data_IF_640271185939
#
_entry.id   IF_640271185939
#
_cell.length_a   1.000
_cell.length_b   1.000
_cell.length_c   1.000
_cell.angle_alpha   90.00
_cell.angle_beta   90.00
_cell.angle_gamma   90.00
#
_symmetry.space_group_name_H-M   'P 1'
#
loop_
_entity.id
_entity.type
_entity.pdbx_description
1 polymer ?
#
# COMPACT_ATOMS: atom_id res chain seq x y z
N UNK A 1 -2.14 -9.07 -2.31
CA UNK A 1 -1.51 -7.54 -2.48
C UNK A 1 -0.26 -7.87 -2.14
N UNK A 2 1.33 -8.03 -2.89
CA UNK A 2 2.28 -7.86 -2.09
C UNK A 2 3.29 -6.71 -2.68
N UNK A 3 3.60 -6.11 -1.26
CA UNK A 3 4.43 -5.23 -1.12
C UNK A 3 5.98 -6.02 -0.58
N UNK A 4 7.32 -6.08 -1.00
CA UNK A 4 8.17 -6.15 -0.83
C UNK A 4 9.31 -5.54 -1.05
N UNK A 5 10.60 -5.68 -0.10
CA UNK A 5 11.79 -5.27 -0.20
C UNK A 5 12.24 -4.20 0.85
N UNK A 6 13.32 -3.59 0.98
CA UNK A 6 13.62 -3.02 2.35
C UNK A 6 14.59 -1.90 1.41
N UNK A 7 15.45 -1.32 2.33
CA UNK A 7 16.70 -0.93 1.25
C UNK A 7 17.79 -1.26 0.78
N UNK A 8 18.14 -0.96 -0.89
CA UNK A 8 19.01 -1.76 -1.52
C UNK A 8 18.55 -2.96 -1.82
N UNK A 9 17.44 -3.45 -1.96
CA UNK A 9 16.91 -4.67 -2.18
C UNK A 9 17.11 -4.99 -3.92
N UNK A 10 17.06 -5.96 -4.41
CA UNK A 10 17.09 -6.57 -5.61
C UNK A 10 15.55 -6.41 -6.12
N UNK A 11 15.34 -5.05 -6.34
CA UNK A 11 13.79 -4.96 -6.71
C UNK A 11 13.24 -5.81 -7.82
N UNK A 12 14.42 -5.61 -8.55
CA UNK A 12 13.78 -6.78 -10.25
C UNK A 12 13.23 -8.05 -10.05
N UNK A 13 14.18 -8.61 -9.19
CA UNK A 13 13.49 -10.25 -9.35
C UNK A 13 12.71 -10.25 -7.72
N UNK A 14 12.40 -9.01 -7.03
CA UNK A 14 10.98 -8.97 -6.10
C UNK A 14 9.85 -9.08 -7.40
N UNK A 15 9.91 -8.49 -8.14
CA UNK A 15 9.20 -7.74 -8.94
C UNK A 15 8.50 -9.37 -9.75
N UNK A 16 9.80 -10.15 -10.45
CA UNK A 16 9.91 -11.38 -11.10
C UNK A 16 9.08 -12.33 -10.25
N UNK A 17 9.07 -12.78 -8.67
CA UNK A 17 9.12 -13.67 -7.57
C UNK A 17 7.43 -13.24 -7.63
N UNK A 18 6.54 -12.38 -8.48
CA UNK A 18 5.11 -12.02 -8.58
C UNK A 18 4.93 -10.75 -7.28
N UNK A 19 5.86 -10.22 -7.13
CA UNK A 19 5.23 -8.84 -6.14
C UNK A 19 5.16 -7.75 -7.20
N UNK A 20 3.73 -7.25 -6.66
CA UNK A 20 2.73 -6.46 -7.14
C UNK A 20 3.87 -4.80 -6.77
N UNK A 21 4.53 -4.47 -5.79
CA UNK A 21 5.70 -3.54 -5.51
C UNK A 21 6.59 -4.17 -4.57
N UNK A 22 7.90 -3.65 -5.30
CA UNK A 22 8.75 -3.50 -4.87
C UNK A 22 9.68 -2.10 -4.46
N UNK A 23 10.37 -2.38 -3.44
CA UNK A 23 11.39 -1.06 -2.83
C UNK A 23 12.71 -1.11 -3.37
N UNK A 24 13.06 0.22 -3.85
CA UNK A 24 14.80 0.63 -4.05
C UNK A 24 15.19 -0.18 -5.37
N UNK A 25 14.49 0.54 -6.39
CA UNK A 25 14.66 0.55 -8.04
C UNK A 25 16.22 1.07 -8.06
N UNK A 26 16.31 2.01 -7.86
CA UNK A 26 17.80 2.78 -7.70
C UNK A 26 19.08 2.46 -6.38
N UNK A 27 18.50 1.02 -5.78
CA UNK A 27 19.34 1.06 -5.13
C UNK A 27 19.39 1.62 -4.16
N UNK A 28 18.71 2.28 -3.68
CA UNK A 28 19.17 3.24 -2.27
C UNK A 28 18.46 3.10 -1.09
N UNK A 29 18.87 3.71 -0.38
CA UNK A 29 18.37 3.96 1.34
C UNK A 29 16.90 4.41 1.00
N UNK A 30 16.09 3.53 1.34
CA UNK A 30 14.51 4.52 1.48
C UNK A 30 13.94 4.63 2.42
N UNK A 31 12.76 5.74 2.49
CA UNK A 31 12.54 5.57 3.63
C UNK A 31 11.64 4.54 4.37
N UNK A 32 11.50 4.68 5.29
CA UNK A 32 10.41 3.32 6.25
C UNK A 32 9.24 3.73 5.66
N UNK A 33 8.32 4.46 5.94
CA UNK A 33 7.38 4.71 5.69
C UNK A 33 6.65 4.79 4.17
N UNK A 34 7.74 4.22 3.58
CA UNK A 34 7.19 4.15 1.98
C UNK A 34 6.47 2.71 1.46
N UNK A 35 6.80 2.03 1.81
CA UNK A 35 6.27 0.64 1.83
C UNK A 35 4.95 1.09 2.35
N UNK A 36 4.35 1.59 3.71
CA UNK A 36 3.10 1.41 4.35
C UNK A 36 2.27 2.69 3.68
N UNK A 37 2.85 3.90 2.97
CA UNK A 37 2.15 4.83 2.13
C UNK A 37 1.82 4.00 0.62
N UNK A 38 2.22 3.11 0.09
CA UNK A 38 2.32 2.55 -1.18
C UNK A 38 0.84 1.25 -0.80
N UNK A 39 1.08 0.87 0.89
CA UNK A 39 0.24 0.01 1.11
C UNK A 39 -1.09 0.44 1.31
N UNK A 40 -1.61 1.49 2.29
CA UNK A 40 -2.56 2.39 1.93
C UNK A 40 -3.30 2.80 1.04
N UNK A 41 -2.26 3.30 -0.02
CA UNK A 41 -2.75 3.92 -0.87
C UNK A 41 -3.84 2.85 -1.42
N UNK A 42 -3.16 1.33 -1.77
CA UNK A 42 -3.73 0.41 -2.95
C UNK A 42 -5.19 -0.40 -1.97
N UNK A 43 -4.53 -0.19 -0.53
CA UNK A 43 -6.04 -0.71 0.56
C UNK A 43 -7.08 -0.04 0.48
N UNK A 44 -6.66 1.36 0.53
CA UNK A 44 -7.90 2.52 0.42
C UNK A 44 -8.38 2.77 -1.02
N UNK A 45 -7.90 2.40 -1.81
CA UNK A 45 -8.51 2.17 -3.36
C UNK A 45 -9.81 1.38 -3.57
N UNK A 46 -10.62 1.66 -4.17
CA UNK A 46 -11.60 1.47 -4.83
C UNK A 46 -11.56 0.06 -5.64
N UNK A 47 -12.00 -0.80 -5.37
CA UNK A 47 -11.73 -2.57 -5.87
C UNK A 47 -11.65 -1.76 -7.41
N UNK A 48 -12.41 -1.28 -8.02
CA UNK A 48 -12.57 -1.01 -9.34
C UNK A 48 -11.55 -0.63 -10.49
N UNK A 49 -10.81 0.36 -9.22
CA UNK A 49 -9.15 1.39 -9.38
C UNK A 49 -8.36 0.43 -9.46
N UNK A 50 -7.57 1.01 -10.46
CA UNK A 50 -5.92 0.47 -10.65
C UNK A 50 -5.40 1.81 -10.04
N UNK A 51 -4.53 1.34 -9.54
CA UNK A 51 -3.31 2.28 -8.86
C UNK A 51 -1.89 1.90 -9.46
N UNK A 52 -1.73 2.65 -10.09
CA UNK A 52 -0.17 2.77 -10.86
C UNK A 52 0.96 3.14 -9.96
N UNK A 53 2.26 2.83 -10.17
CA UNK A 53 3.87 2.79 -10.01
C UNK A 53 3.92 4.47 -9.94
N UNK A 54 3.50 5.25 -10.54
CA UNK A 54 3.75 6.91 -10.74
C UNK A 54 2.61 7.11 -9.29
N UNK A 55 1.34 7.21 -9.33
CA UNK A 55 0.77 7.34 -8.23
C UNK A 55 0.97 6.87 -6.64
N UNK A 56 2.11 5.88 -6.54
CA UNK A 56 2.84 5.13 -5.45
C UNK A 56 3.78 6.25 -5.41
N UNK A 57 4.40 6.30 -5.96
CA UNK A 57 5.98 7.34 -6.09
C UNK A 57 5.53 8.61 -5.66
N UNK A 58 4.76 9.25 -5.81
CA UNK A 58 4.30 10.43 -5.68
C UNK A 58 3.63 10.71 -4.38
N UNK A 59 3.66 9.89 -3.78
CA UNK A 59 3.10 9.93 -2.37
C UNK A 59 3.84 9.36 -1.01
N UNK A 60 5.42 8.56 -2.14
CA UNK A 60 6.28 8.32 -1.13
C UNK A 60 7.42 9.19 -0.77
N UNK A 61 8.38 9.55 -0.10
CA UNK A 61 9.30 9.90 0.54
C UNK A 61 10.59 9.87 -0.29
N UNK A 62 10.62 8.82 -0.87
CA UNK A 62 11.89 8.36 -1.39
C UNK A 62 11.81 8.41 -3.26
N UNK A 63 10.40 8.82 -3.11
CA UNK A 63 9.58 8.90 -4.67
C UNK A 63 10.01 7.44 -5.96
N UNK A 64 10.36 7.83 -6.59
CA UNK A 64 10.08 6.76 -7.91
C UNK A 64 11.86 6.12 -7.87
N UNK A 65 12.49 6.60 -7.28
CA UNK A 65 14.17 6.21 -6.98
C UNK A 65 13.59 4.63 -5.82
N UNK A 66 13.01 4.89 -5.10
CA UNK A 66 12.75 4.52 -4.07
C UNK A 66 11.82 3.32 -4.04
N UNK A 67 10.88 3.39 -4.84
CA UNK A 67 9.63 2.17 -4.82
C UNK A 67 8.91 2.39 -6.02
N UNK A 68 8.68 1.05 -6.57
CA UNK A 68 8.00 1.10 -8.14
C UNK A 68 6.95 -0.65 -7.86
N UNK A 69 7.27 -0.77 -9.08
CA UNK A 69 6.12 -1.69 -9.32
C UNK A 69 4.95 -2.01 -10.62
N UNK A 70 4.25 -2.99 -10.35
CA UNK A 70 3.04 -2.94 -11.35
C UNK A 70 1.90 -2.50 -11.00
N UNK A 71 1.21 -1.96 -11.99
CA UNK A 71 -0.03 -1.61 -11.66
C UNK A 71 -0.93 -2.81 -10.85
N UNK A 72 -1.83 -2.07 -9.90
CA UNK A 72 -2.74 -2.90 -8.88
C UNK A 72 -3.87 -2.53 -8.28
N UNK A 73 -4.79 -3.56 -8.62
CA UNK A 73 -6.16 -3.39 -8.07
C UNK A 73 -6.49 -3.18 -6.88
N UNK A 74 -7.16 -1.89 -6.39
CA UNK A 74 -7.67 -1.43 -5.25
C UNK A 74 -8.13 -2.37 -4.24
N UNK A 75 -8.52 -2.60 -3.00
CA UNK A 75 -8.73 -3.34 -2.74
C UNK A 75 -10.14 -3.01 -1.69
N UNK A 76 -10.32 -1.98 -1.53
CA UNK A 76 -11.56 -1.24 -0.83
C UNK A 76 -12.86 -1.67 -1.04
N UNK A 77 -13.80 -2.81 -0.57
CA UNK A 77 -15.20 -2.52 -1.36
C UNK A 77 -16.24 -2.24 -0.15
N UNK A 78 -16.89 -1.49 -0.62
CA UNK A 78 -18.50 -0.68 -0.26
C UNK A 78 -19.16 -1.82 -0.24
N UNK A 79 -20.14 -2.20 0.99
CA UNK A 79 -21.59 -2.88 1.10
C UNK A 79 -22.18 -2.38 1.70
N UNK A 80 -23.25 -2.72 0.77
CA UNK A 80 -24.70 -2.42 1.26
C UNK A 80 -25.77 -3.77 1.61
N UNK A 81 -27.01 -3.71 2.32
CA UNK A 81 -26.82 -1.94 3.35
C UNK A 81 -25.54 -2.49 4.28
N UNK A 82 -25.53 -1.24 5.28
CA UNK A 82 -24.51 -1.34 6.56
C UNK A 82 -25.62 -1.95 7.37
N UNK A 83 -25.12 -2.85 8.08
CA UNK A 83 -25.45 -3.30 9.46
C UNK A 83 -26.18 -2.75 10.17
N UNK A 84 -27.40 -2.73 10.45
CA UNK A 84 -28.83 -2.32 11.32
C UNK A 84 -28.17 -1.95 13.16
N UNK A 85 -27.45 -3.34 12.79
CA UNK A 85 -27.06 -3.34 14.40
C UNK A 85 -25.64 -2.62 14.70
N UNK A 86 -25.26 -1.37 15.25
CA UNK A 86 -24.53 -1.10 16.21
C UNK A 86 -23.84 -2.08 16.84
N UNK A 87 -22.78 -2.88 16.42
CA UNK A 87 -22.14 -3.59 17.82
C UNK A 87 -21.58 -1.89 18.54
N UNK A 88 -21.70 -2.39 20.08
CA UNK A 88 -20.62 -1.64 21.08
C UNK A 88 -19.38 -2.03 20.90
N UNK A 89 -18.63 -0.87 20.01
CA UNK A 89 -17.13 -1.28 20.56
C UNK A 89 -16.94 -1.17 21.56
N UNK A 90 -16.52 -2.50 22.60
CA UNK A 90 -16.08 -2.82 23.77
C UNK A 90 -14.79 -2.09 23.57
N UNK A 91 -14.04 -0.99 23.98
CA UNK A 91 -13.07 -0.50 23.88
C UNK A 91 -12.62 0.83 25.06
N UNK A 92 -13.63 1.75 25.42
CA UNK A 92 -13.38 3.05 25.65
C UNK A 92 -14.56 3.06 27.01
N UNK A 93 -13.92 2.75 28.29
CA UNK A 93 -14.45 3.15 29.36
C UNK A 93 -13.78 4.47 29.38
N UNK A 94 -15.28 4.97 29.91
CA UNK A 94 -15.09 6.65 30.67
C UNK A 94 -13.81 7.48 29.82
N UNK A 95 -14.65 8.55 29.32
CA UNK A 95 -14.48 9.97 29.37
C UNK A 95 -15.62 10.82 29.26
N UNK A 96 -15.71 11.58 30.91
CA UNK A 96 -16.84 12.53 30.49
C UNK A 96 -16.68 13.35 29.66
#
# INVERSE_FOLDING_TARGET
>A
MIIAGACQSHYEAILEAGANFASSPDRILIHALDPVKACSKVALAPIDKIVSSEEISQITVSGINGIGGLQTRGKYRDGAPKPRYKYKQGGDGNAM
#
